data_IF_986342448215
#
_entry.id   IF_986342448215
#
_cell.length_a   1.000
_cell.length_b   1.000
_cell.length_c   1.000
_cell.angle_alpha   90.00
_cell.angle_beta   90.00
_cell.angle_gamma   90.00
#
_symmetry.space_group_name_H-M   'P 1'
#
loop_
_entity.id
_entity.type
_entity.pdbx_description
1 polymer ?
#
# COMPACT_ATOMS: atom_id res chain seq x y z
N UNK A 1 7.55 -33.11 22.59
CA UNK A 1 8.53 -31.51 23.40
C UNK A 1 9.83 -31.09 22.57
N UNK A 2 9.86 -30.97 20.99
CA UNK A 2 11.01 -31.00 20.26
C UNK A 2 10.76 -29.02 19.78
N UNK A 3 9.28 -28.79 19.75
CA UNK A 3 9.57 -27.42 18.73
C UNK A 3 9.53 -26.17 19.54
N UNK A 4 9.56 -26.06 20.87
CA UNK A 4 10.11 -24.89 21.58
C UNK A 4 11.36 -24.59 21.94
N UNK A 5 11.91 -26.14 21.59
CA UNK A 5 14.14 -26.00 21.53
C UNK A 5 14.99 -25.40 20.32
N UNK A 6 13.69 -25.70 19.22
CA UNK A 6 14.17 -25.03 17.94
C UNK A 6 13.95 -23.18 17.61
N UNK A 7 12.90 -23.04 18.45
CA UNK A 7 12.03 -21.65 18.24
C UNK A 7 13.41 -20.99 18.99
N UNK A 8 14.22 -21.31 20.15
CA UNK A 8 15.02 -20.42 20.88
C UNK A 8 16.38 -20.69 20.60
N UNK A 9 16.41 -21.84 19.89
CA UNK A 9 17.97 -21.63 19.47
C UNK A 9 17.84 -20.67 18.13
N UNK A 10 16.90 -20.59 17.09
CA UNK A 10 16.71 -19.41 15.93
C UNK A 10 16.89 -17.96 16.82
N UNK A 11 16.01 -18.10 17.72
CA UNK A 11 15.91 -16.20 18.68
C UNK A 11 17.62 -16.01 19.28
N UNK A 12 18.36 -17.33 19.23
CA UNK A 12 19.52 -17.12 19.88
C UNK A 12 20.72 -16.73 19.08
N UNK A 13 20.52 -17.80 17.74
CA UNK A 13 21.59 -17.19 16.83
C UNK A 13 21.18 -16.11 15.83
N UNK A 14 19.79 -15.16 16.05
CA UNK A 14 19.61 -14.17 15.31
C UNK A 14 20.68 -13.11 16.54
N UNK A 15 20.32 -13.21 17.42
CA UNK A 15 20.84 -12.26 19.26
C UNK A 15 22.85 -12.25 18.68
N UNK A 16 23.31 -13.93 18.08
CA UNK A 16 24.67 -13.92 18.40
C UNK A 16 25.11 -14.12 16.63
N UNK A 17 24.30 -13.02 15.73
CA UNK A 17 25.36 -12.89 14.38
C UNK A 17 25.38 -13.60 13.64
N UNK A 18 25.49 -15.11 14.39
CA UNK A 18 25.74 -16.16 13.56
C UNK A 18 25.26 -16.61 12.60
N UNK A 19 23.61 -16.24 12.25
CA UNK A 19 23.30 -16.18 10.88
C UNK A 19 23.49 -14.98 10.13
N UNK A 20 24.48 -14.76 9.16
CA UNK A 20 24.61 -13.74 8.08
C UNK A 20 23.95 -14.16 7.26
N UNK A 21 22.98 -12.84 7.42
CA UNK A 21 22.27 -12.56 5.92
C UNK A 21 22.89 -12.32 5.02
N UNK A 22 22.52 -13.00 3.30
CA UNK A 22 23.40 -12.57 2.38
C UNK A 22 23.15 -11.25 2.17
N UNK A 23 23.97 -10.54 1.09
CA UNK A 23 24.00 -9.32 1.03
C UNK A 23 22.79 -9.60 0.16
N UNK A 24 22.61 -10.18 -1.06
CA UNK A 24 21.73 -10.34 -1.68
C UNK A 24 20.18 -10.75 -0.73
N UNK A 25 20.09 -11.24 -0.17
CA UNK A 25 18.70 -11.72 0.90
C UNK A 25 18.13 -10.56 1.26
N UNK A 26 19.46 -9.11 2.13
CA UNK A 26 18.66 -8.17 2.56
C UNK A 26 18.03 -7.16 1.76
N UNK A 27 19.31 -7.45 0.00
CA UNK A 27 18.50 -6.50 -1.28
C UNK A 27 17.31 -7.04 -1.49
N UNK A 28 16.97 -8.19 -2.24
CA UNK A 28 15.77 -8.87 -2.16
C UNK A 28 14.82 -8.17 -0.89
N UNK A 29 14.75 -7.93 -0.05
CA UNK A 29 14.07 -7.96 0.98
C UNK A 29 13.60 -6.17 0.97
N UNK A 30 14.83 -5.20 0.66
CA UNK A 30 14.61 -4.34 0.71
C UNK A 30 13.83 -3.39 -0.93
N UNK A 31 14.08 -4.33 -1.92
CA UNK A 31 13.36 -4.30 -3.19
C UNK A 31 11.83 -4.47 -2.91
N UNK A 32 11.41 -5.87 -2.36
CA UNK A 32 10.09 -6.01 -2.28
C UNK A 32 9.47 -4.78 -1.38
N UNK A 33 10.28 -4.36 0.04
CA UNK A 33 9.76 -3.22 0.71
C UNK A 33 9.50 -1.75 -0.30
N UNK A 34 10.02 -1.57 -0.99
CA UNK A 34 10.11 -0.59 -2.28
C UNK A 34 9.17 -0.69 -3.09
N UNK A 35 8.56 -2.03 -3.51
CA UNK A 35 8.08 -2.12 -4.29
C UNK A 35 6.77 -1.94 -4.25
N UNK A 36 6.13 -2.16 -2.51
CA UNK A 36 4.82 -2.18 -2.18
C UNK A 36 4.41 -0.62 -2.10
N UNK A 37 5.59 0.07 -1.41
CA UNK A 37 4.98 1.66 -1.64
C UNK A 37 4.81 2.10 -2.74
N UNK A 38 5.23 1.67 -4.25
CA UNK A 38 4.90 1.93 -5.46
C UNK A 38 3.95 1.47 -5.80
N UNK A 39 3.70 0.50 -5.53
CA UNK A 39 2.55 -0.33 -6.06
C UNK A 39 0.98 0.61 -5.28
N UNK A 40 1.11 1.53 -4.88
CA UNK A 40 -0.01 2.47 -4.40
C UNK A 40 0.02 4.08 -5.21
N UNK A 41 0.71 4.04 -6.38
CA UNK A 41 1.12 4.99 -7.06
C UNK A 41 0.48 5.34 -7.54
N UNK A 42 -0.67 5.65 -8.66
CA UNK A 42 -1.05 5.86 -9.39
C UNK A 42 -1.27 6.49 -10.41
N UNK A 43 -0.42 5.55 -12.06
CA UNK A 43 0.39 6.16 -13.24
C UNK A 43 -0.55 7.13 -13.94
N UNK A 44 -1.89 6.93 -13.93
CA UNK A 44 -3.27 7.72 -14.42
C UNK A 44 -3.32 9.02 -13.46
N UNK A 45 -3.04 9.45 -12.67
CA UNK A 45 -3.48 10.37 -11.98
C UNK A 45 -2.63 11.60 -13.00
N UNK A 46 -4.09 12.64 -13.12
CA UNK A 46 -3.91 13.92 -13.55
C UNK A 46 -3.14 15.02 -13.08
N UNK A 47 -2.71 14.91 -11.80
CA UNK A 47 -1.87 15.93 -10.77
C UNK A 47 -0.75 15.16 -10.59
N UNK A 48 0.66 14.89 -10.79
CA UNK A 48 1.76 14.37 -11.12
C UNK A 48 2.49 14.37 -9.48
N UNK A 49 1.49 15.37 -8.29
CA UNK A 49 2.20 15.65 -7.74
C UNK A 49 1.39 15.25 -6.51
N UNK A 50 0.21 14.36 -6.74
CA UNK A 50 -1.13 13.76 -5.83
C UNK A 50 -1.34 12.18 -6.48
N UNK A 51 -0.19 11.63 -6.33
CA UNK A 51 -0.79 10.13 -7.11
C UNK A 51 -0.80 9.00 -5.97
N UNK A 52 -0.08 9.29 -4.95
CA UNK A 52 -0.81 8.11 -3.71
C UNK A 52 -2.05 7.86 -3.30
N UNK A 53 -2.80 6.82 -4.19
CA UNK A 53 -4.55 5.85 -3.88
C UNK A 53 -4.76 6.15 -2.20
N UNK A 54 -3.95 5.45 -0.89
CA UNK A 54 -4.00 6.04 0.04
C UNK A 54 -3.73 6.92 0.85
N UNK A 55 -2.90 7.72 0.42
CA UNK A 55 -2.60 8.90 1.11
C UNK A 55 -2.51 10.06 0.41
N UNK A 56 -3.51 11.04 0.20
CA UNK A 56 -3.25 12.24 -0.98
C UNK A 56 -4.34 13.16 -0.05
N UNK A 57 -4.54 14.48 -0.34
CA UNK A 57 -4.79 15.90 0.23
C UNK A 57 -6.41 15.53 -0.39
N UNK A 58 -7.42 15.71 0.62
CA UNK A 58 -8.69 15.65 -0.18
C UNK A 58 -9.18 17.13 -0.47
N UNK A 59 -9.98 17.17 -1.72
CA UNK A 59 -10.59 18.48 -2.65
C UNK A 59 -11.51 19.21 -1.35
N UNK A 60 -12.25 18.76 -0.27
CA UNK A 60 -12.69 19.04 0.33
C UNK A 60 -11.68 19.33 1.90
N UNK A 61 -10.49 19.03 2.00
CA UNK A 61 -9.78 19.51 3.13
C UNK A 61 -8.50 19.28 2.81
N UNK A 62 -7.75 20.34 3.59
CA UNK A 62 -6.03 20.59 3.25
C UNK A 62 -5.43 19.51 3.76
N UNK A 63 -5.89 18.69 4.90
CA UNK A 63 -5.42 17.78 5.62
C UNK A 63 -5.67 16.23 4.93
N UNK A 64 -4.06 15.93 5.30
CA UNK A 64 -3.69 14.48 4.20
C UNK A 64 -5.01 13.68 4.96
N UNK A 65 -6.04 12.87 3.99
CA UNK A 65 -7.32 12.05 4.77
C UNK A 65 -6.77 10.66 3.84
N UNK A 66 -6.47 9.60 4.43
CA UNK A 66 -6.71 8.40 3.77
C UNK A 66 -8.00 7.99 2.89
N UNK A 67 -7.74 7.71 1.18
CA UNK A 67 -8.47 7.26 0.78
C UNK A 67 -9.52 8.28 0.03
N UNK A 68 -8.87 9.66 0.27
CA UNK A 68 -9.78 10.68 -0.27
C UNK A 68 -9.59 10.72 -1.89
N UNK A 69 -9.23 9.31 -2.68
CA UNK A 69 -9.62 9.39 -4.23
C UNK A 69 -10.61 8.65 -3.72
N UNK A 70 -11.63 8.33 -2.98
CA UNK A 70 -12.90 7.49 -3.10
C UNK A 70 -13.51 8.48 -2.14
N UNK A 71 -13.05 8.75 -1.14
CA UNK A 71 -13.87 9.73 -0.56
C UNK A 71 -14.65 10.94 -1.47
N UNK A 72 -14.01 11.53 -2.17
CA UNK A 72 -14.42 12.87 -2.48
C UNK A 72 -15.46 12.68 -3.77
N UNK A 73 -15.31 11.88 -4.78
CA UNK A 73 -16.34 11.26 -5.26
C UNK A 73 -17.66 10.49 -4.71
N UNK A 74 -17.25 10.16 -3.73
CA UNK A 74 -18.49 9.59 -2.68
C UNK A 74 -18.94 11.00 -2.44
N UNK A 75 -18.45 11.93 -1.42
CA UNK A 75 -19.27 13.12 -0.78
C UNK A 75 -20.16 13.91 -1.92
N UNK A 76 -19.25 13.72 -3.36
CA UNK A 76 -19.77 14.62 -4.29
C UNK A 76 -21.01 13.66 -5.45
N UNK A 77 -21.08 12.52 -5.21
CA UNK A 77 -22.07 11.81 -5.95
C UNK A 77 -23.76 12.17 -4.62
N UNK A 78 -22.90 11.85 -3.03
CA UNK A 78 -23.86 11.82 -2.54
C UNK A 78 -24.93 12.82 -2.60
N UNK A 79 -24.15 14.43 -2.30
CA UNK A 79 -24.93 15.47 -2.52
C UNK A 79 -25.44 15.71 -3.78
N UNK A 80 -24.56 15.57 -5.05
CA UNK A 80 -25.36 15.66 -6.37
C UNK A 80 -26.44 15.33 -7.25
N UNK A 81 -25.81 13.37 -6.70
CA UNK A 81 -26.35 12.22 -7.12
C UNK A 81 -26.35 12.66 -8.74
N UNK A 82 -25.32 12.69 -9.00
CA UNK A 82 -24.55 12.53 -10.39
C UNK A 82 -24.03 11.79 -10.64
N UNK A 83 -24.60 10.64 -11.84
CA UNK A 83 -23.94 9.34 -12.29
C UNK A 83 -22.53 9.47 -12.38
N UNK A 84 -22.39 10.52 -13.27
CA UNK A 84 -20.52 10.62 -13.63
C UNK A 84 -19.47 10.26 -11.87
N UNK A 85 -20.09 10.99 -11.07
CA UNK A 85 -19.45 11.02 -9.58
C UNK A 85 -19.39 9.69 -9.09
N UNK A 86 -20.70 8.77 -9.40
CA UNK A 86 -21.08 7.98 -8.82
C UNK A 86 -19.81 6.23 -9.92
N UNK A 87 -19.87 6.46 -11.13
CA UNK A 87 -18.41 5.95 -12.23
C UNK A 87 -17.44 6.51 -11.32
N UNK A 88 -16.96 7.79 -11.26
CA UNK A 88 -15.69 7.72 -10.56
C UNK A 88 -15.24 7.26 -9.27
N UNK A 89 -16.60 6.92 -8.41
CA UNK A 89 -15.93 6.33 -7.18
C UNK A 89 -15.79 4.83 -7.13
N UNK A 90 -16.67 4.34 -8.43
CA UNK A 90 -16.41 2.68 -8.82
C UNK A 90 -15.11 2.83 -9.45
N UNK A 91 -14.50 3.65 -10.27
CA UNK A 91 -13.22 3.59 -10.52
C UNK A 91 -11.98 3.65 -9.36
N UNK A 92 -12.59 4.74 -8.27
CA UNK A 92 -11.30 4.80 -7.60
C UNK A 92 -11.10 3.78 -6.24
N UNK A 93 -12.45 2.90 -6.12
CA UNK A 93 -12.43 1.52 -5.28
C UNK A 93 -11.54 0.63 -6.27
N UNK A 94 -11.97 0.20 -7.19
CA UNK A 94 -11.21 -0.85 -8.01
C UNK A 94 -9.32 -0.33 -8.29
N UNK A 95 -9.40 1.32 -8.51
CA UNK A 95 -7.69 1.42 -8.40
C UNK A 95 -7.14 0.68 -7.37
N UNK A 96 -7.88 1.08 -5.95
CA UNK A 96 -7.47 0.81 -4.74
C UNK A 96 -6.87 -0.62 -4.79
N UNK A 97 -8.50 -1.35 -5.05
CA UNK A 97 -8.03 -2.81 -4.88
C UNK A 97 -7.11 -3.30 -5.74
N UNK A 98 -6.77 -2.56 -7.46
CA UNK A 98 -5.58 -3.24 -8.19
C UNK A 98 -4.29 -3.03 -6.81
N UNK A 99 -4.31 -2.09 -6.67
CA UNK A 99 -3.14 -1.47 -5.76
C UNK A 99 -2.93 -2.42 -4.80
N UNK A 100 -3.46 -2.71 -3.74
CA UNK A 100 -3.75 -3.71 -2.74
C UNK A 100 -3.32 -5.29 -3.16
N UNK A 101 -3.71 -5.57 -4.16
CA UNK A 101 -3.56 -6.81 -4.84
C UNK A 101 -1.83 -6.92 -5.45
N UNK A 102 -1.40 -5.77 -5.84
CA UNK A 102 -0.19 -5.65 -6.27
C UNK A 102 1.03 -5.73 -5.23
N UNK A 103 0.55 -5.11 -4.60
CA UNK A 103 1.15 -4.57 -3.35
C UNK A 103 1.10 -6.47 -2.48
N UNK A 104 0.44 -6.96 -2.25
CA UNK A 104 0.41 -8.31 -1.84
C UNK A 104 1.03 -9.55 -2.64
N UNK A 105 1.53 -8.61 -3.90
CA UNK A 105 1.79 -10.00 -4.90
C UNK A 105 3.41 -9.40 -4.94
N UNK A 106 3.83 -8.42 -4.37
CA UNK A 106 5.54 -7.85 -4.41
C UNK A 106 5.59 -8.43 -3.08
N UNK A 107 5.31 -8.87 -2.12
CA UNK A 107 5.47 -9.53 -0.96
C UNK A 107 5.63 -10.95 -1.42
N UNK A 108 4.87 -11.61 -2.47
CA UNK A 108 5.49 -13.20 -2.59
C UNK A 108 7.09 -13.44 -3.00
#
# INVERSE_FOLDING_TARGET
MSGVLASIGLLQEISDGVCEVSVQRLDAINTRLQYIERSFLDSTAMDPYYRHLVFSPSRHSTKITSFSSILDPAVRYHTSRNETHLHNLAMAITKVQYAVESAIDGLQ
#
